data_IF_292946830452
#
_entry.id   IF_292946830452
#
_cell.length_a   1.000
_cell.length_b   1.000
_cell.length_c   1.000
_cell.angle_alpha   90.00
_cell.angle_beta   90.00
_cell.angle_gamma   90.00
#
_symmetry.space_group_name_H-M   'P 1'
#
loop_
_entity.id
_entity.type
_entity.pdbx_description
1 polymer ?
#
# COMPACT_ATOMS: atom_id res chain seq x y z
N UNK A 1 63.77 45.88 -28.25
CA UNK A 1 61.96 46.41 -28.26
C UNK A 1 61.29 46.16 -29.62
N UNK A 2 60.63 45.15 -30.48
CA UNK A 2 60.14 44.09 -29.39
C UNK A 2 59.75 43.41 -30.37
N UNK A 3 60.15 42.26 -30.07
CA UNK A 3 59.86 41.00 -31.36
C UNK A 3 59.38 39.39 -29.98
N UNK A 4 59.40 39.79 -29.00
CA UNK A 4 59.29 38.63 -27.66
C UNK A 4 57.61 38.53 -27.20
N UNK A 5 57.04 39.51 -27.83
CA UNK A 5 55.91 39.87 -27.32
C UNK A 5 54.38 39.35 -28.46
N UNK A 6 54.97 38.53 -29.66
CA UNK A 6 53.64 38.49 -30.51
C UNK A 6 53.62 36.83 -30.29
N UNK A 7 54.36 35.87 -30.11
CA UNK A 7 54.48 34.40 -30.14
C UNK A 7 53.90 33.76 -28.95
N UNK A 8 54.20 34.89 -27.61
CA UNK A 8 53.14 34.51 -25.92
C UNK A 8 51.30 34.46 -26.41
N UNK A 9 50.72 35.30 -27.28
CA UNK A 9 49.87 35.35 -27.63
C UNK A 9 49.41 34.47 -28.23
N UNK A 10 50.24 33.49 -29.53
CA UNK A 10 49.53 32.66 -30.42
C UNK A 10 49.27 31.59 -29.55
N UNK A 11 50.50 31.21 -28.59
CA UNK A 11 50.70 29.71 -27.52
C UNK A 11 49.42 29.72 -26.60
N UNK A 12 49.08 30.76 -26.64
CA UNK A 12 48.27 30.81 -25.03
C UNK A 12 46.24 30.81 -25.59
N UNK A 13 46.35 31.76 -26.94
CA UNK A 13 45.22 30.99 -27.46
C UNK A 13 44.91 30.03 -28.27
N UNK A 14 45.78 29.00 -27.91
CA UNK A 14 45.93 27.73 -28.83
C UNK A 14 45.38 26.66 -27.42
N UNK A 15 45.77 26.99 -26.66
CA UNK A 15 45.64 26.34 -25.13
C UNK A 15 44.12 26.47 -24.54
N UNK A 16 43.61 27.65 -24.68
CA UNK A 16 42.26 27.88 -24.78
C UNK A 16 41.11 27.47 -25.09
N UNK A 17 41.38 26.84 -26.44
CA UNK A 17 40.44 26.39 -27.18
C UNK A 17 40.05 24.73 -27.10
N UNK A 18 41.03 24.53 -26.26
CA UNK A 18 40.81 22.63 -25.83
C UNK A 18 39.99 22.24 -24.41
N UNK A 19 39.37 22.94 -23.93
CA UNK A 19 38.77 22.65 -22.39
C UNK A 19 37.58 22.91 -22.35
N UNK A 20 36.28 23.41 -23.47
CA UNK A 20 34.91 23.26 -23.14
C UNK A 20 34.35 22.31 -24.80
N UNK A 21 35.29 21.36 -24.54
CA UNK A 21 34.14 20.40 -25.88
C UNK A 21 34.00 19.35 -24.58
N UNK A 22 32.99 20.02 -23.68
CA UNK A 22 31.88 18.74 -23.15
C UNK A 22 31.24 18.59 -24.23
N UNK A 23 31.74 17.42 -25.12
CA UNK A 23 30.57 16.98 -25.82
C UNK A 23 29.08 16.82 -25.52
N UNK A 24 28.52 17.88 -26.07
CA UNK A 24 27.06 18.24 -25.96
C UNK A 24 26.69 16.51 -26.46
N UNK A 25 26.18 16.02 -24.55
CA UNK A 25 25.39 14.72 -25.45
C UNK A 25 24.77 14.75 -25.90
N UNK A 26 24.60 13.73 -27.65
CA UNK A 26 23.08 13.58 -27.89
C UNK A 26 21.64 14.09 -26.62
N UNK A 27 20.35 14.49 -27.13
CA UNK A 27 19.56 14.20 -26.07
C UNK A 27 19.41 12.81 -25.45
N UNK A 28 19.49 11.35 -26.11
CA UNK A 28 19.68 10.53 -26.13
C UNK A 28 20.18 10.08 -25.32
N UNK A 29 21.89 10.33 -25.15
CA UNK A 29 22.79 10.01 -24.60
C UNK A 29 22.58 10.81 -22.98
N UNK A 30 22.15 12.53 -22.87
CA UNK A 30 22.04 12.37 -22.08
C UNK A 30 20.90 11.78 -20.48
N UNK A 31 19.80 11.79 -21.45
CA UNK A 31 18.71 10.75 -21.14
C UNK A 31 18.99 9.67 -20.36
N UNK A 32 19.87 8.83 -20.80
CA UNK A 32 20.58 7.23 -20.72
C UNK A 32 21.49 7.83 -19.36
N UNK A 33 22.58 8.65 -20.14
CA UNK A 33 23.46 8.66 -18.61
C UNK A 33 23.08 9.15 -17.30
N UNK A 34 21.98 9.78 -17.31
CA UNK A 34 20.81 10.83 -15.86
C UNK A 34 19.87 9.71 -15.75
N UNK A 35 19.59 7.85 -16.55
CA UNK A 35 18.98 7.17 -15.95
C UNK A 35 16.90 7.79 -16.39
N UNK A 36 17.25 8.98 -16.58
CA UNK A 36 15.84 9.54 -17.02
C UNK A 36 14.97 8.66 -17.64
N UNK A 37 15.19 7.60 -18.65
CA UNK A 37 14.51 6.68 -19.59
C UNK A 37 13.87 5.83 -18.74
N UNK A 38 14.86 5.24 -17.83
CA UNK A 38 14.24 4.33 -16.95
C UNK A 38 12.87 4.92 -16.26
N UNK A 39 12.83 5.59 -15.39
CA UNK A 39 11.41 6.50 -14.98
C UNK A 39 10.69 6.74 -15.99
N UNK A 40 10.61 7.18 -17.38
CA UNK A 40 10.06 7.33 -18.18
C UNK A 40 8.91 6.04 -18.86
N UNK A 41 10.28 4.88 -18.54
CA UNK A 41 9.91 3.67 -19.10
C UNK A 41 8.46 2.98 -18.31
N UNK A 42 9.01 3.27 -17.03
CA UNK A 42 8.15 3.08 -15.97
C UNK A 42 7.02 3.68 -15.78
N UNK A 43 7.19 5.11 -15.74
CA UNK A 43 5.81 5.59 -15.42
C UNK A 43 4.56 5.26 -17.00
N UNK A 44 5.25 5.49 -18.12
CA UNK A 44 4.46 4.82 -18.89
C UNK A 44 3.65 3.44 -18.83
N UNK A 45 4.48 2.30 -18.60
CA UNK A 45 4.06 0.81 -18.09
C UNK A 45 2.83 1.06 -16.98
N UNK A 46 3.66 2.24 -15.98
CA UNK A 46 2.32 2.09 -14.96
C UNK A 46 1.15 3.18 -15.64
N UNK A 47 0.80 3.84 -16.54
CA UNK A 47 -0.34 4.26 -16.81
C UNK A 47 -1.08 3.29 -17.94
N UNK A 48 -0.22 2.93 -18.74
CA UNK A 48 -0.58 1.71 -19.76
C UNK A 48 -1.27 0.49 -18.87
N UNK A 49 -0.90 0.13 -17.70
CA UNK A 49 -1.04 -1.33 -16.59
C UNK A 49 -2.48 -0.76 -16.03
N UNK A 50 -2.81 0.76 -15.28
CA UNK A 50 -3.14 0.49 -14.33
C UNK A 50 -4.54 1.41 -14.89
N UNK A 51 -4.33 1.84 -16.08
CA UNK A 51 -5.31 3.14 -16.55
C UNK A 51 -6.15 3.95 -15.89
N UNK A 52 -5.49 5.22 -14.65
CA UNK A 52 -5.75 5.78 -14.02
C UNK A 52 -6.81 6.99 -14.88
N UNK A 53 -7.89 7.34 -14.03
CA UNK A 53 -8.30 8.03 -14.67
C UNK A 53 -8.10 9.63 -15.07
N UNK A 54 -6.99 10.17 -14.20
CA UNK A 54 -6.39 11.40 -15.01
C UNK A 54 -5.33 11.05 -14.86
N UNK A 55 -4.40 10.37 -16.43
CA UNK A 55 -3.00 10.23 -16.66
C UNK A 55 -2.04 11.09 -16.58
N UNK A 56 -2.93 12.37 -16.62
CA UNK A 56 -1.54 13.67 -16.87
C UNK A 56 -1.31 13.97 -15.36
N UNK A 57 -2.06 14.21 -13.87
CA UNK A 57 -1.97 14.18 -12.87
C UNK A 57 -1.31 12.81 -12.11
N UNK A 58 -1.38 11.86 -12.28
CA UNK A 58 -0.81 10.27 -12.16
C UNK A 58 1.04 10.92 -12.65
N UNK A 59 0.83 10.82 -13.65
CA UNK A 59 2.29 11.47 -14.88
C UNK A 59 3.17 12.38 -13.50
N UNK A 60 2.34 13.66 -13.21
CA UNK A 60 2.92 14.54 -12.54
C UNK A 60 3.63 14.42 -11.28
N UNK A 61 2.06 13.56 -10.60
CA UNK A 61 2.89 12.79 -9.31
C UNK A 61 3.86 11.70 -9.67
N UNK A 62 3.71 11.18 -10.44
CA UNK A 62 4.80 10.13 -10.67
C UNK A 62 6.09 10.96 -10.44
N UNK A 63 6.47 11.91 -11.51
CA UNK A 63 7.60 12.40 -11.45
C UNK A 63 8.06 13.21 -10.55
N UNK A 64 6.57 14.13 -9.94
CA UNK A 64 7.77 14.84 -8.57
C UNK A 64 7.86 14.02 -7.59
N UNK A 65 7.46 12.68 -7.34
CA UNK A 65 7.94 11.92 -6.34
C UNK A 65 8.86 11.20 -6.63
N UNK A 66 9.47 11.18 -8.11
CA UNK A 66 10.88 10.50 -8.50
C UNK A 66 11.84 11.56 -8.01
N UNK A 67 11.70 12.76 -7.93
CA UNK A 67 12.49 14.02 -8.42
C UNK A 67 12.97 14.23 -6.20
N UNK A 68 11.90 14.23 -5.60
CA UNK A 68 11.54 14.61 -4.37
C UNK A 68 12.35 13.18 -3.31
N UNK A 69 13.15 12.19 -3.91
CA UNK A 69 13.25 11.02 -3.07
C UNK A 69 12.67 10.07 -2.24
N UNK A 70 11.58 10.01 -2.70
CA UNK A 70 10.78 8.81 -1.61
C UNK A 70 11.43 7.89 -1.49
N UNK A 71 11.23 7.13 0.02
CA UNK A 71 12.02 6.14 0.58
C UNK A 71 11.49 4.86 -0.24
N UNK A 72 12.26 3.81 -0.75
CA UNK A 72 12.08 2.73 -1.45
C UNK A 72 10.60 2.21 -1.09
N UNK A 73 10.34 2.25 0.50
CA UNK A 73 9.26 1.89 0.95
C UNK A 73 8.23 2.69 0.77
N UNK A 74 8.01 3.99 0.47
CA UNK A 74 7.19 4.92 0.09
C UNK A 74 6.74 4.52 -1.37
N UNK A 75 7.60 4.13 -1.52
CA UNK A 75 7.72 3.97 -3.28
C UNK A 75 6.81 2.57 -3.55
N UNK A 76 6.91 1.64 -3.11
CA UNK A 76 6.57 0.48 -2.93
C UNK A 76 5.02 0.22 -2.57
N UNK A 77 4.84 0.73 -1.09
CA UNK A 77 2.96 1.31 -1.20
C UNK A 77 2.41 1.99 -1.98
N UNK A 78 3.07 3.30 -2.73
CA UNK A 78 2.30 3.31 -3.96
C UNK A 78 2.17 2.74 -5.12
N UNK A 79 2.77 1.81 -5.39
CA UNK A 79 2.51 0.76 -6.55
C UNK A 79 1.55 -0.35 -5.87
N UNK A 80 1.71 -0.01 -4.61
CA UNK A 80 0.21 -1.52 -3.85
C UNK A 80 -1.22 -1.00 -4.14
N UNK A 81 -0.66 0.94 -3.86
CA UNK A 81 -1.93 1.45 -4.09
C UNK A 81 -2.50 2.15 -5.28
N UNK A 82 -1.89 1.43 -6.60
CA UNK A 82 -2.03 2.19 -7.58
C UNK A 82 -3.54 1.28 -8.15
N UNK A 83 -4.04 0.33 -7.82
CA UNK A 83 -4.91 -0.63 -8.67
C UNK A 83 -5.55 -1.47 -6.89
N UNK A 84 -6.62 -1.41 -7.17
CA UNK A 84 -7.22 -2.26 -5.98
C UNK A 84 -6.59 -3.79 -6.39
N UNK A 85 -6.84 -4.26 -5.62
CA UNK A 85 -6.43 -5.90 -5.49
C UNK A 85 -6.70 -7.68 -6.08
N UNK A 86 -8.28 -6.87 -6.67
CA UNK A 86 -9.13 -7.86 -7.33
C UNK A 86 -8.94 -7.18 -9.26
N UNK A 87 -8.12 -6.21 -9.28
CA UNK A 87 -7.44 -5.99 -10.46
C UNK A 87 -6.74 -6.89 -11.48
N UNK A 88 -6.52 -6.99 -12.37
CA UNK A 88 -5.35 -7.74 -13.19
C UNK A 88 -4.16 -6.64 -13.21
N UNK A 89 -3.88 -5.79 -13.23
CA UNK A 89 -2.65 -4.83 -12.60
C UNK A 89 -1.91 -4.80 -11.51
N UNK A 90 -2.71 -5.68 -10.10
CA UNK A 90 -2.68 -5.57 -9.10
C UNK A 90 -1.02 -6.49 -8.64
N UNK A 91 -0.89 -7.72 -9.37
CA UNK A 91 0.16 -8.59 -9.35
C UNK A 91 1.97 -8.37 -9.35
N UNK A 92 1.36 -6.91 -10.83
CA UNK A 92 2.24 -6.57 -11.50
C UNK A 92 2.91 -5.40 -11.15
N UNK A 93 2.08 -4.79 -10.37
CA UNK A 93 2.28 -3.39 -9.46
C UNK A 93 2.69 -4.49 -7.48
N UNK A 94 2.68 -5.79 -7.80
CA UNK A 94 3.08 -6.13 -6.42
C UNK A 94 4.34 -6.47 -6.19
N UNK A 95 4.62 -7.34 -7.26
CA UNK A 95 5.84 -7.33 -8.01
C UNK A 95 7.00 -6.10 -8.24
N UNK A 96 6.40 -5.34 -8.83
CA UNK A 96 6.94 -3.96 -8.45
C UNK A 96 7.09 -3.24 -7.46
N UNK A 97 6.73 -3.59 -6.45
CA UNK A 97 6.93 -2.92 -4.96
C UNK A 97 8.16 -4.12 -4.49
N UNK A 98 7.83 -5.08 -4.51
CA UNK A 98 8.65 -5.81 -3.99
C UNK A 98 9.89 -5.94 -4.42
N UNK A 99 10.31 -5.93 -5.68
CA UNK A 99 11.45 -5.78 -6.17
C UNK A 99 12.43 -4.27 -6.38
N UNK A 100 11.47 -3.25 -6.26
CA UNK A 100 11.66 -1.96 -5.84
C UNK A 100 12.52 -2.24 -4.38
N UNK A 101 12.17 -2.55 -3.54
CA UNK A 101 12.70 -2.75 -1.91
C UNK A 101 13.99 -4.09 -1.99
N UNK A 102 14.21 -4.99 -2.57
CA UNK A 102 15.12 -5.66 -2.93
C UNK A 102 16.24 -4.85 -3.57
N UNK A 103 16.10 -4.76 -4.59
CA UNK A 103 17.15 -3.51 -5.58
C UNK A 103 17.76 -2.53 -4.49
N UNK A 104 16.69 -1.70 -3.38
CA UNK A 104 17.44 -0.45 -2.36
C UNK A 104 18.06 -1.72 -1.43
N UNK A 105 17.80 -2.98 -0.77
CA UNK A 105 18.58 -3.55 -0.01
C UNK A 105 19.61 -4.15 -0.76
N UNK A 106 20.09 -4.90 -1.56
CA UNK A 106 21.18 -4.85 -2.66
C UNK A 106 22.17 -3.86 -2.80
N UNK A 107 21.49 -2.66 -2.95
CA UNK A 107 22.87 -1.34 -2.82
C UNK A 107 23.13 -1.08 -1.42
N UNK A 108 22.16 -1.94 -0.25
CA UNK A 108 22.74 -1.60 1.19
C UNK A 108 23.79 -2.80 1.34
N UNK A 109 24.26 -3.45 0.23
CA UNK A 109 25.41 -4.75 0.53
C UNK A 109 23.79 -5.98 1.12
N UNK A 110 22.64 -5.86 1.17
CA UNK A 110 22.04 -6.94 2.18
C UNK A 110 21.48 -8.15 0.98
N UNK A 111 21.52 -9.36 1.03
CA UNK A 111 20.50 -10.30 -0.15
C UNK A 111 19.39 -10.15 -0.05
N UNK A 112 18.62 -9.45 -1.13
CA UNK A 112 16.99 -9.83 -1.01
C UNK A 112 16.18 -8.71 -0.38
N UNK A 113 14.95 -9.10 0.32
CA UNK A 113 14.28 -8.04 0.78
C UNK A 113 14.64 -8.68 2.45
N UNK A 114 14.41 -7.71 3.08
CA UNK A 114 15.32 -8.04 4.76
C UNK A 114 13.29 -8.01 5.01
N UNK A 115 13.24 -8.10 6.12
CA UNK A 115 12.48 -8.23 7.58
C UNK A 115 12.05 -6.89 7.94
N UNK A 116 13.37 -6.02 8.15
CA UNK A 116 13.24 -4.69 8.88
C UNK A 116 12.23 -3.66 7.43
N UNK A 117 12.77 -4.09 6.10
CA UNK A 117 12.22 -3.20 5.20
C UNK A 117 10.75 -3.52 5.19
N UNK A 118 10.41 -4.97 5.23
CA UNK A 118 9.13 -5.77 5.05
C UNK A 118 8.34 -5.34 5.92
N UNK A 119 8.30 -5.23 7.56
CA UNK A 119 7.55 -4.50 8.47
C UNK A 119 7.30 -3.36 8.57
N UNK A 120 8.67 -2.16 8.02
CA UNK A 120 8.57 -0.97 7.56
C UNK A 120 7.31 -0.27 6.86
N UNK A 121 7.25 -1.56 5.94
CA UNK A 121 6.11 -1.28 4.53
C UNK A 121 4.67 -1.67 5.16
N UNK A 122 4.83 -2.80 5.79
CA UNK A 122 3.31 -3.52 6.86
C UNK A 122 2.68 -2.56 7.74
N UNK A 123 3.99 -1.34 8.42
CA UNK A 123 3.10 -0.34 9.82
C UNK A 123 2.68 0.91 8.30
N UNK A 124 3.10 0.90 7.44
CA UNK A 124 2.06 1.70 6.47
C UNK A 124 0.99 1.42 5.86
N UNK A 125 0.93 0.17 5.98
CA UNK A 125 -0.96 -0.37 5.60
C UNK A 125 -1.54 -0.37 6.66
N UNK A 126 -1.05 -0.83 7.97
CA UNK A 126 -1.59 -0.79 9.09
C UNK A 126 -1.96 0.41 9.45
N UNK A 127 -1.35 1.89 9.69
CA UNK A 127 -1.05 2.99 9.94
C UNK A 127 -2.36 3.44 10.77
N UNK A 128 -3.63 3.19 10.00
CA UNK A 128 -5.27 3.62 10.83
C UNK A 128 -5.99 2.14 11.37
N UNK A 129 -5.40 1.05 11.30
CA UNK A 129 -6.13 -0.13 12.26
C UNK A 129 -6.21 0.06 13.47
N UNK A 130 -7.25 -0.77 14.14
CA UNK A 130 -6.88 -0.92 15.46
C UNK A 130 -5.96 -1.45 16.02
N UNK A 131 -4.92 -1.34 17.67
CA UNK A 131 -4.07 -1.52 17.67
C UNK A 131 -3.95 -2.92 18.30
N UNK A 132 -5.23 -3.64 18.63
CA UNK A 132 -5.20 -5.18 19.25
C UNK A 132 -5.12 -6.01 17.49
N UNK A 133 -5.63 -5.20 16.57
CA UNK A 133 -5.25 -5.86 15.08
C UNK A 133 -4.01 -5.52 14.27
N UNK A 134 -3.48 -4.73 14.95
CA UNK A 134 -1.62 -4.21 14.35
C UNK A 134 -1.08 -5.05 15.40
N UNK A 135 -1.48 -5.49 16.62
CA UNK A 135 -0.90 -6.52 17.63
C UNK A 135 -0.67 -7.86 17.14
N UNK A 136 -1.96 -8.39 16.84
CA UNK A 136 -1.91 -10.13 16.05
C UNK A 136 -1.32 -10.05 14.80
N UNK A 137 -1.47 -9.10 13.74
CA UNK A 137 -0.89 -9.21 12.50
C UNK A 137 0.49 -8.96 12.73
N UNK A 138 1.29 -8.03 14.07
CA UNK A 138 2.39 -8.14 14.11
C UNK A 138 2.85 -9.61 14.25
N UNK A 139 2.06 -10.03 15.52
CA UNK A 139 2.82 -11.55 15.67
C UNK A 139 2.51 -12.63 15.03
N UNK A 140 1.81 -12.64 13.95
CA UNK A 140 1.73 -13.43 12.87
C UNK A 140 2.22 -13.24 11.60
N UNK A 141 3.02 -12.46 11.17
CA UNK A 141 3.84 -11.39 10.39
C UNK A 141 5.55 -11.32 10.96
N UNK A 142 5.51 -11.89 12.33
CA UNK A 142 6.71 -11.46 12.64
C UNK A 142 7.92 -12.16 12.29
N UNK A 143 9.00 -11.11 11.79
CA UNK A 143 9.96 -11.55 11.05
C UNK A 143 11.36 -10.83 11.62
N UNK A 144 12.44 -12.04 11.41
CA UNK A 144 13.77 -10.99 12.23
C UNK A 144 14.05 -9.77 11.16
N UNK A 145 14.68 -9.16 11.88
CA UNK A 145 15.06 -7.90 10.90
C UNK A 145 16.17 -8.15 9.65
N UNK A 146 16.88 -9.25 10.07
CA UNK A 146 17.74 -9.62 9.29
C UNK A 146 17.26 -10.89 8.45
N UNK A 147 16.36 -11.10 8.37
CA UNK A 147 15.31 -12.30 7.71
C UNK A 147 15.15 -12.08 6.20
N UNK A 148 15.70 -13.22 5.14
CA UNK A 148 15.15 -12.54 4.16
C UNK A 148 13.96 -13.07 3.82
N UNK A 149 12.74 -12.40 2.93
CA UNK A 149 11.51 -12.33 2.43
C UNK A 149 11.00 -12.90 1.08
N UNK A 150 10.58 -13.74 1.07
CA UNK A 150 9.77 -14.60 -0.16
C UNK A 150 9.22 -13.48 -0.75
N UNK A 151 9.06 -13.20 -2.17
CA UNK A 151 8.11 -12.85 -2.57
C UNK A 151 6.85 -13.68 -2.42
N UNK A 152 6.11 -14.94 -2.34
CA UNK A 152 5.12 -15.10 -1.81
C UNK A 152 4.76 -15.10 -0.79
N UNK A 153 5.55 -14.80 0.64
CA UNK A 153 5.68 -14.16 1.81
C UNK A 153 5.19 -12.91 1.70
N UNK A 154 6.24 -12.53 1.01
CA UNK A 154 5.30 -10.98 1.00
C UNK A 154 4.00 -10.01 0.39
N UNK A 155 3.78 -10.98 -0.51
CA UNK A 155 2.24 -11.21 -1.46
C UNK A 155 1.30 -11.81 -0.16
N UNK A 156 1.79 -12.64 0.52
CA UNK A 156 0.62 -13.18 1.38
C UNK A 156 0.09 -12.20 2.74
N UNK A 157 1.51 -11.45 3.18
CA UNK A 157 1.64 -10.35 4.14
C UNK A 157 0.45 -9.11 3.95
N UNK A 158 0.78 -8.50 2.30
CA UNK A 158 0.19 -7.00 1.90
C UNK A 158 -1.14 -7.79 1.39
N UNK A 159 -1.19 -9.09 1.14
CA UNK A 159 -2.59 -9.07 0.85
C UNK A 159 -3.55 -9.37 1.92
N UNK A 160 -3.26 -9.63 2.92
CA UNK A 160 -3.73 -9.63 3.99
C UNK A 160 -3.93 -8.63 5.04
N UNK A 161 -3.02 -7.40 4.95
CA UNK A 161 -3.48 -6.31 5.38
C UNK A 161 -4.33 -5.23 4.21
N UNK A 162 -4.21 -5.65 3.23
CA UNK A 162 -5.57 -4.90 2.03
C UNK A 162 -7.26 -5.53 2.90
N UNK A 163 -6.81 -6.74 2.66
CA UNK A 163 -8.18 -7.57 3.22
C UNK A 163 -8.79 -6.87 4.32
N UNK A 164 -7.75 -6.57 5.72
CA UNK A 164 -8.36 -6.03 6.59
C UNK A 164 -8.62 -4.77 6.32
N UNK A 165 -8.51 -4.03 5.42
CA UNK A 165 -8.69 -2.12 5.14
C UNK A 165 -10.31 -2.34 4.76
N UNK A 166 -10.10 -3.25 3.68
CA UNK A 166 -11.25 -3.58 2.89
C UNK A 166 -12.52 -3.89 3.90
N UNK A 167 -12.36 -4.63 4.98
CA UNK A 167 -13.20 -5.18 6.15
C UNK A 167 -13.82 -4.09 7.06
N UNK A 168 -12.37 -3.25 7.47
CA UNK A 168 -12.77 -2.06 8.39
C UNK A 168 -13.79 -1.38 7.58
N UNK A 169 -13.52 -0.63 6.10
CA UNK A 169 -14.22 0.15 4.74
C UNK A 169 -16.00 -0.27 5.32
N UNK A 170 -15.73 -2.02 5.42
CA UNK A 170 -17.16 -2.19 5.09
C UNK A 170 -17.94 -2.23 6.62
N UNK A 171 -17.22 -2.59 7.90
CA UNK A 171 -17.89 -2.10 9.03
C UNK A 171 -18.18 -1.11 9.25
N UNK A 172 -16.90 -0.10 9.03
CA UNK A 172 -17.57 1.13 9.01
C UNK A 172 -18.77 1.76 8.34
N UNK A 173 -19.56 1.16 6.70
CA UNK A 173 -20.48 1.43 6.35
C UNK A 173 -21.55 0.98 7.21
N UNK A 174 -21.45 -0.40 6.81
CA UNK A 174 -22.79 -1.24 8.14
C UNK A 174 -22.89 -0.59 9.16
N UNK A 175 -21.72 -0.04 10.22
CA UNK A 175 -22.22 0.70 11.35
C UNK A 175 -22.78 2.14 11.51
N UNK A 176 -22.21 2.94 10.49
CA UNK A 176 -22.85 4.46 10.04
C UNK A 176 -24.45 4.20 9.22
N UNK A 177 -24.58 3.21 8.76
CA UNK A 177 -25.78 2.59 7.81
C UNK A 177 -26.98 2.47 9.36
N UNK A 178 -26.58 2.57 10.36
CA UNK A 178 -27.08 1.96 11.51
C UNK A 178 -27.54 2.86 12.82
N UNK A 179 -26.63 3.80 12.55
CA UNK A 179 -26.02 4.83 13.50
C UNK A 179 -26.49 6.26 12.82
N UNK A 180 -27.83 6.62 12.18
CA UNK A 180 -28.23 7.58 11.39
C UNK A 180 -28.42 9.08 12.00
N UNK A 181 -28.08 8.96 13.52
CA UNK A 181 -27.88 10.28 14.14
C UNK A 181 -26.59 10.43 14.77
N UNK A 182 -25.65 9.56 13.59
CA UNK A 182 -24.41 10.14 14.44
C UNK A 182 -23.49 10.06 15.48
N UNK A 183 -24.61 9.44 16.55
CA UNK A 183 -24.39 9.34 17.82
C UNK A 183 -22.84 8.46 18.20
N UNK A 184 -22.25 7.69 17.67
CA UNK A 184 -21.57 6.72 18.00
C UNK A 184 -22.17 5.68 18.42
N UNK A 185 -23.09 5.24 18.63
CA UNK A 185 -23.73 4.28 19.18
C UNK A 185 -24.88 3.91 18.59
N UNK A 186 -25.07 2.57 18.54
CA UNK A 186 -26.38 2.50 17.73
C UNK A 186 -27.45 1.33 18.75
N UNK A 187 -28.37 1.28 18.80
CA UNK A 187 -29.24 -0.02 19.54
C UNK A 187 -29.02 -1.02 18.72
N UNK A 188 -28.50 -2.20 20.03
CA UNK A 188 -29.04 -3.48 19.33
C UNK A 188 -29.91 -3.54 18.46
N UNK A 189 -30.71 -4.10 19.11
CA UNK A 189 -31.50 -4.69 18.37
C UNK A 189 -32.03 -3.74 17.18
N UNK A 190 -31.93 -2.57 16.86
CA UNK A 190 -31.74 -2.41 15.57
C UNK A 190 -30.33 -2.78 15.01
N UNK A 191 -29.08 -2.17 15.25
CA UNK A 191 -28.02 -3.12 14.65
C UNK A 191 -27.83 -4.64 14.28
N UNK A 192 -28.66 -5.31 15.12
CA UNK A 192 -28.53 -6.81 14.54
C UNK A 192 -30.10 -7.15 13.52
N UNK A 193 -30.75 -6.34 13.74
CA UNK A 193 -32.16 -6.41 12.55
C UNK A 193 -31.81 -6.11 11.11
N UNK A 194 -30.71 -4.90 11.23
CA UNK A 194 -29.79 -4.34 9.82
C UNK A 194 -29.03 -5.55 8.77
N UNK A 195 -27.95 -6.09 10.29
CA UNK A 195 -26.91 -6.96 9.77
C UNK A 195 -27.47 -8.22 9.24
N UNK A 196 -29.34 -8.55 9.79
CA UNK A 196 -30.06 -9.93 9.62
C UNK A 196 -30.26 -9.64 7.65
N UNK A 197 -31.10 -8.38 7.60
CA UNK A 197 -31.76 -7.67 6.53
C UNK A 197 -30.30 -7.67 5.44
N UNK A 198 -29.59 -7.49 5.75
CA UNK A 198 -27.89 -7.31 5.06
C UNK A 198 -27.64 -8.63 4.46
N UNK A 199 -27.56 -9.86 5.05
CA UNK A 199 -27.12 -10.99 5.15
C UNK A 199 -27.88 -11.65 4.28
N UNK A 200 -29.54 -11.54 4.35
CA UNK A 200 -30.09 -12.26 2.96
C UNK A 200 -30.50 -11.36 2.21
N UNK A 201 -30.19 -9.98 1.76
CA UNK A 201 -30.42 -9.26 0.44
C UNK A 201 -28.88 -9.96 0.24
N UNK A 202 -27.98 -10.20 0.36
CA UNK A 202 -26.67 -10.74 -0.59
C UNK A 202 -26.15 -12.10 -0.71
N UNK A 203 -27.56 -12.93 -0.38
CA UNK A 203 -27.96 -14.19 -0.80
C UNK A 203 -28.31 -14.14 -2.41
N UNK A 204 -29.52 -12.96 -2.78
CA UNK A 204 -30.12 -12.94 -4.00
C UNK A 204 -29.22 -11.99 -4.80
N UNK A 205 -28.17 -11.34 -4.61
CA UNK A 205 -28.13 -10.38 -5.58
C UNK A 205 -26.55 -10.71 -6.70
N UNK A 206 -25.50 -11.24 -6.01
CA UNK A 206 -24.25 -11.45 -6.27
C UNK A 206 -24.06 -12.34 -7.76
N UNK A 207 -24.65 -12.11 -8.20
CA UNK A 207 -23.57 -11.97 -9.71
C UNK A 207 -22.09 -10.99 -10.08
N UNK A 208 -21.39 -11.77 -10.20
CA UNK A 208 -20.35 -11.33 -10.82
C UNK A 208 -19.73 -9.64 -10.35
N UNK A 209 -19.49 -9.05 -9.58
CA UNK A 209 -18.78 -7.93 -9.03
C UNK A 209 -17.70 -9.09 -8.45
N UNK A 210 -16.10 -9.55 -9.27
CA UNK A 210 -14.96 -9.92 -8.51
C UNK A 210 -14.48 -8.56 -7.88
N UNK A 211 -14.59 -9.09 -6.70
CA UNK A 211 -14.04 -8.04 -5.81
C UNK A 211 -14.48 -8.42 -4.88
N UNK A 212 -14.22 -9.69 -3.92
CA UNK A 212 -13.90 -9.86 -2.47
C UNK A 212 -15.63 -10.31 -1.67
N UNK A 213 -16.19 -11.39 -1.68
CA UNK A 213 -16.36 -11.95 -0.44
C UNK A 213 -15.40 -11.77 0.96
N UNK A 214 -15.81 -10.59 1.47
CA UNK A 214 -15.41 -10.27 2.79
C UNK A 214 -16.37 -12.00 3.31
N UNK A 215 -15.82 -12.17 4.56
CA UNK A 215 -16.64 -13.82 4.88
C UNK A 215 -17.81 -13.45 5.42
N UNK A 216 -18.49 -13.99 3.70
CA UNK A 216 -20.17 -13.44 4.03
C UNK A 216 -20.78 -14.32 5.27
N UNK A 217 -21.98 -13.77 6.22
CA UNK A 217 -22.90 -13.74 6.59
C UNK A 217 -21.68 -14.78 8.00
N UNK A 218 -21.01 -15.35 8.22
CA UNK A 218 -20.67 -16.53 9.24
C UNK A 218 -19.62 -15.21 10.13
N UNK A 219 -18.99 -14.33 9.90
CA UNK A 219 -18.08 -13.35 10.79
C UNK A 219 -19.67 -12.65 11.38
N UNK A 220 -20.36 -12.30 10.85
CA UNK A 220 -21.57 -11.14 11.15
C UNK A 220 -22.12 -12.36 11.96
N UNK A 221 -22.62 -13.09 11.92
CA UNK A 221 -23.00 -14.62 12.76
C UNK A 221 -22.30 -14.29 14.02
N UNK A 222 -20.94 -14.74 13.91
CA UNK A 222 -20.09 -14.74 14.87
C UNK A 222 -20.06 -13.37 15.91
N UNK A 223 -20.05 -12.47 15.33
CA UNK A 223 -20.01 -11.34 15.73
C UNK A 223 -21.19 -10.86 16.66
N UNK A 224 -22.02 -11.28 16.31
CA UNK A 224 -23.53 -11.42 17.06
C UNK A 224 -23.63 -12.22 18.25
N UNK A 225 -22.88 -13.00 17.88
CA UNK A 225 -23.06 -14.32 19.05
C UNK A 225 -22.22 -13.71 20.32
N UNK A 226 -21.41 -12.78 20.19
CA UNK A 226 -20.11 -12.32 20.94
C UNK A 226 -21.25 -10.99 21.56
N UNK A 227 -21.33 -10.60 21.04
CA UNK A 227 -22.53 -9.08 21.30
C UNK A 227 -23.83 -9.20 22.46
N UNK A 228 -24.38 -10.55 21.28
CA UNK A 228 -25.67 -11.07 22.64
C UNK A 228 -25.39 -11.36 23.70
N UNK A 229 -23.76 -11.93 23.75
CA UNK A 229 -23.20 -12.82 25.29
C UNK A 229 -22.92 -11.26 25.94
N UNK A 230 -22.55 -10.21 25.49
CA UNK A 230 -22.14 -8.95 26.47
C UNK A 230 -23.91 -8.65 26.92
N UNK A 231 -25.14 -8.66 26.16
CA UNK A 231 -26.03 -7.98 26.22
C UNK A 231 -26.50 -8.56 27.25
N UNK A 232 -26.63 -9.91 27.78
CA UNK A 232 -26.75 -10.36 29.14
C UNK A 232 -26.73 -10.11 30.00
N UNK A 233 -25.87 -9.03 30.47
CA UNK A 233 -25.57 -8.15 31.35
C UNK A 233 -25.31 -6.73 31.65
N UNK A 234 -25.53 -6.09 30.46
CA UNK A 234 -25.49 -4.80 30.53
C UNK A 234 -26.83 -3.99 30.68
N UNK A 235 -26.47 -3.04 31.22
CA UNK A 235 -27.67 -1.81 31.62
C UNK A 235 -27.86 -1.10 30.45
N UNK A 236 -26.81 -0.64 29.53
CA UNK A 236 -26.69 -0.37 28.44
C UNK A 236 -26.95 -0.69 27.53
N UNK A 237 -28.25 -1.22 26.21
CA UNK A 237 -28.32 -1.91 25.20
C UNK A 237 -27.22 -1.56 23.96
N UNK A 238 -26.83 -0.04 23.91
CA UNK A 238 -26.33 0.12 22.69
C UNK A 238 -24.91 -0.06 22.30
N UNK A 239 -24.71 -0.21 21.17
CA UNK A 239 -23.17 -1.34 21.06
C UNK A 239 -22.49 0.56 19.83
N UNK A 240 -21.39 0.61 20.40
CA UNK A 240 -20.17 1.59 19.97
C UNK A 240 -19.71 0.48 18.75
N UNK A 241 -19.19 1.21 17.48
CA UNK A 241 -18.16 0.76 16.35
C UNK A 241 -17.01 0.14 17.14
N UNK A 242 -16.49 0.55 18.36
CA UNK A 242 -15.60 0.25 18.89
C UNK A 242 -15.59 -1.95 19.36
N UNK A 243 -16.87 -1.89 19.87
CA UNK A 243 -17.68 -3.10 20.68
C UNK A 243 -18.32 -3.93 19.41
N UNK A 244 -18.30 -3.28 18.39
CA UNK A 244 -18.46 -4.07 17.14
C UNK A 244 -17.21 -4.41 16.38
N UNK A 245 -16.41 -3.45 15.82
CA UNK A 245 -14.88 -4.16 15.61
C UNK A 245 -14.29 -5.02 16.29
N UNK A 246 -14.17 -4.43 18.08
CA UNK A 246 -13.64 -5.64 18.81
C UNK A 246 -14.13 -7.33 18.95
N UNK A 247 -15.64 -7.23 18.45
CA UNK A 247 -16.35 -8.34 18.67
C UNK A 247 -15.89 -9.34 16.78
N UNK A 248 -15.97 -8.28 16.10
CA UNK A 248 -15.42 -9.11 14.97
C UNK A 248 -13.52 -9.65 14.72
N UNK A 249 -12.96 -9.26 15.43
CA UNK A 249 -11.58 -9.04 15.58
C UNK A 249 -11.56 -10.25 16.13
N UNK A 250 -12.04 -10.30 17.40
CA UNK A 250 -11.81 -11.10 18.50
C UNK A 250 -12.11 -12.89 17.73
N UNK A 251 -12.76 -12.93 16.83
CA UNK A 251 -13.31 -14.11 16.08
C UNK A 251 -12.22 -14.50 15.07
N UNK A 252 -11.21 -13.40 14.29
CA UNK A 252 -10.52 -13.37 13.65
C UNK A 252 -9.07 -14.22 14.65
N UNK A 253 -8.75 -12.98 16.08
CA UNK A 253 -7.46 -13.56 16.51
C UNK A 253 -7.98 -15.16 16.91
N UNK A 254 -8.76 -15.26 17.35
CA UNK A 254 -9.08 -16.46 18.62
C UNK A 254 -8.74 -17.89 17.46
N UNK A 255 -9.41 -17.45 16.18
CA UNK A 255 -8.98 -18.66 14.96
C UNK A 255 -7.46 -18.84 14.47
N UNK A 256 -6.55 -18.07 15.11
CA UNK A 256 -5.26 -17.78 14.52
C UNK A 256 -4.36 -18.56 15.65
N UNK A 257 -4.82 -18.51 17.06
CA UNK A 257 -4.39 -18.99 17.99
C UNK A 257 -4.57 -20.73 18.19
N UNK A 258 -5.41 -21.20 17.83
CA UNK A 258 -5.53 -22.15 17.51
C UNK A 258 -5.29 -22.91 16.61
N UNK A 259 -4.51 -22.77 15.78
CA UNK A 259 -3.86 -23.16 15.09
C UNK A 259 -2.06 -23.40 14.86
#
# INVERSE_FOLDING_TARGET
MNLSTKEKKEGEQASRSGQHAEARLSQEEYLDKFGVNVYLKDCITLVLENRPEKPLEFIADYLNNALHGKSSTQRSYRYIRLTRRNRQAFMDNLASAYFTLVRHSEMQGQSGLTGAQYLSLIKLFCSDFPPEVIESLTKVMDKKTSESISFSYFAAGINACLMYEEFFEHAEYIFNSCDVDAKGQVDYDVFISILRQMNQSSSDVLHESEGWNIPSCKLLDSARNVLAARERGAENKNVTYKEFIMAVIKIFVLRNENK
#
